data_IF_416344832003
#
_entry.id   IF_416344832003
#
_cell.length_a   1.000
_cell.length_b   1.000
_cell.length_c   1.000
_cell.angle_alpha   90.00
_cell.angle_beta   90.00
_cell.angle_gamma   90.00
#
_symmetry.space_group_name_H-M   'P 1'
#
loop_
_entity.id
_entity.type
_entity.pdbx_description
1 polymer ?
#
# COMPACT_ATOMS: atom_id res chain seq x y z
N UNK A 1 -16.64 18.55 8.89
CA UNK A 1 -18.13 17.52 8.86
C UNK A 1 -18.72 17.78 7.22
N UNK A 2 -18.36 18.87 6.12
CA UNK A 2 -18.24 18.81 4.72
C UNK A 2 -17.93 17.71 4.15
N UNK A 3 -16.99 17.03 3.96
CA UNK A 3 -16.59 16.05 3.80
C UNK A 3 -16.42 14.45 4.14
N UNK A 4 -17.32 13.91 5.08
CA UNK A 4 -18.03 12.97 5.90
C UNK A 4 -19.32 12.76 4.70
N UNK A 5 -20.19 13.78 4.53
CA UNK A 5 -21.30 13.91 3.79
C UNK A 5 -21.16 13.44 2.21
N UNK A 6 -19.80 13.78 1.91
CA UNK A 6 -19.79 13.42 0.33
C UNK A 6 -19.67 12.05 0.01
N UNK A 7 -20.50 11.50 -0.90
CA UNK A 7 -20.80 10.09 -1.05
C UNK A 7 -19.35 9.67 -1.60
N UNK A 8 -18.47 10.22 -2.35
CA UNK A 8 -17.21 9.95 -3.14
C UNK A 8 -15.98 9.83 -2.01
N UNK A 9 -16.48 10.51 -0.63
CA UNK A 9 -15.50 10.10 0.27
C UNK A 9 -15.33 8.79 1.04
N UNK A 10 -17.11 8.53 1.35
CA UNK A 10 -16.90 6.97 1.27
C UNK A 10 -16.81 5.91 0.17
N UNK A 11 -17.09 6.18 -1.04
CA UNK A 11 -16.60 4.81 -2.28
C UNK A 11 -15.16 4.91 -2.37
N UNK A 12 -14.13 6.17 -1.85
CA UNK A 12 -13.14 5.99 -2.30
C UNK A 12 -12.60 5.02 -0.98
N UNK A 13 -12.95 5.13 -0.08
CA UNK A 13 -12.54 4.64 1.36
C UNK A 13 -12.26 2.85 1.61
N UNK A 14 -14.33 2.75 1.14
CA UNK A 14 -14.53 1.27 1.24
C UNK A 14 -14.37 0.81 0.30
N UNK A 15 -13.72 1.27 -1.57
CA UNK A 15 -13.38 0.71 -2.43
C UNK A 15 -12.03 0.23 -2.08
N UNK A 16 -10.90 1.87 -1.45
CA UNK A 16 -9.35 0.94 -1.16
C UNK A 16 -9.77 -0.19 -0.52
N UNK A 17 -10.40 -0.56 0.65
CA UNK A 17 -10.51 -1.21 1.76
C UNK A 17 -10.79 -2.60 0.82
N UNK A 18 -12.13 -2.71 0.31
CA UNK A 18 -12.13 -3.85 -0.16
C UNK A 18 -11.53 -4.16 -1.60
N UNK A 19 -10.64 -3.37 -2.24
CA UNK A 19 -9.55 -3.79 -2.79
C UNK A 19 -8.33 -4.51 -2.19
N UNK A 20 -7.82 -3.92 -0.78
CA UNK A 20 -7.00 -4.33 0.03
C UNK A 20 -7.80 -5.68 0.42
N UNK A 21 -8.65 -6.00 0.84
CA UNK A 21 -9.32 -7.07 1.48
C UNK A 21 -9.08 -8.21 0.19
N UNK A 22 -9.60 -7.68 -0.90
CA UNK A 22 -9.27 -8.86 -2.35
C UNK A 22 -8.03 -9.27 -2.41
N UNK A 23 -6.98 -8.48 -2.25
CA UNK A 23 -5.39 -8.50 -2.26
C UNK A 23 -5.38 -9.58 -1.38
N UNK A 24 -5.71 -9.46 -0.39
CA UNK A 24 -5.08 -10.46 0.54
C UNK A 24 -5.73 -11.95 0.84
N UNK A 25 -7.34 -12.19 0.74
CA UNK A 25 -8.05 -13.20 -0.15
C UNK A 25 -7.12 -13.90 -1.37
N UNK A 26 -6.68 -13.17 -2.03
CA UNK A 26 -5.32 -13.49 -3.17
C UNK A 26 -4.45 -14.31 -3.03
N UNK A 27 -4.41 -14.11 -1.65
CA UNK A 27 -2.83 -14.61 -0.80
C UNK A 27 -3.15 -16.57 -0.34
N UNK A 28 -3.93 -16.82 -0.55
CA UNK A 28 -4.12 -18.18 -0.18
C UNK A 28 -4.08 -18.27 1.95
N UNK A 29 -3.42 -19.05 2.16
CA UNK A 29 -2.29 -18.98 3.45
C UNK A 29 -1.57 -18.48 3.65
N UNK A 30 -1.14 -16.92 4.12
CA UNK A 30 -0.19 -16.58 4.00
C UNK A 30 0.64 -16.22 5.64
N UNK A 31 -0.56 -17.10 6.87
CA UNK A 31 0.07 -17.45 8.00
C UNK A 31 1.09 -18.67 7.84
N UNK A 32 0.74 -19.55 7.73
CA UNK A 32 1.23 -21.18 7.32
C UNK A 32 3.14 -20.54 6.80
N UNK A 33 2.69 -20.18 5.63
CA UNK A 33 4.08 -20.10 4.34
C UNK A 33 5.15 -19.34 5.43
N UNK A 34 4.36 -17.80 6.01
CA UNK A 34 5.17 -16.86 6.98
C UNK A 34 5.85 -17.86 8.11
N UNK A 35 5.25 -18.45 8.89
CA UNK A 35 6.07 -18.96 9.73
C UNK A 35 7.11 -20.65 9.04
N UNK A 36 6.71 -21.41 8.04
CA UNK A 36 7.50 -22.10 7.66
C UNK A 36 9.35 -21.39 7.05
N UNK A 37 9.11 -19.86 6.78
CA UNK A 37 10.74 -19.11 6.28
C UNK A 37 11.14 -19.01 7.48
N UNK A 38 12.38 -18.79 7.56
CA UNK A 38 13.60 -18.26 8.05
C UNK A 38 13.05 -17.34 8.39
N UNK A 39 12.75 -16.35 9.39
CA UNK A 39 12.46 -14.92 9.53
C UNK A 39 13.57 -14.34 9.91
N UNK A 40 13.66 -12.84 10.00
CA UNK A 40 15.05 -11.99 10.65
C UNK A 40 14.03 -11.83 12.05
N UNK A 41 15.60 -11.19 13.34
CA UNK A 41 14.71 -11.32 14.69
C UNK A 41 13.80 -10.09 14.95
N UNK A 42 13.72 -9.32 13.69
CA UNK A 42 12.47 -7.83 13.70
C UNK A 42 11.28 -8.31 12.79
N UNK A 43 11.16 -9.24 12.40
CA UNK A 43 9.82 -9.84 11.75
C UNK A 43 8.46 -9.81 12.88
N UNK A 44 7.54 -9.51 12.44
CA UNK A 44 6.54 -9.00 13.26
C UNK A 44 5.74 -10.23 13.36
N UNK A 45 4.73 -10.76 14.38
CA UNK A 45 3.82 -11.78 13.81
C UNK A 45 2.98 -11.41 13.08
N UNK A 46 2.34 -12.56 12.35
CA UNK A 46 1.58 -12.60 11.27
C UNK A 46 0.41 -11.87 11.45
N UNK A 47 -0.25 -11.81 12.86
CA UNK A 47 -1.58 -10.97 12.51
C UNK A 47 -1.70 -9.59 12.91
N UNK A 48 0.22 -9.01 13.20
CA UNK A 48 0.10 -7.59 13.54
C UNK A 48 0.09 -6.83 11.57
N UNK A 49 0.15 -7.76 11.36
CA UNK A 49 -0.28 -7.42 9.02
C UNK A 49 -1.88 -6.78 8.72
N UNK A 50 -2.51 -7.43 9.73
CA UNK A 50 -3.84 -6.95 8.94
C UNK A 50 -4.62 -5.92 9.47
N UNK A 51 -4.37 -5.43 10.82
CA UNK A 51 -4.62 -4.22 11.79
C UNK A 51 -4.23 -3.16 11.03
N UNK A 52 -2.90 -3.48 10.59
CA UNK A 52 -2.03 -2.59 9.84
C UNK A 52 -2.18 -2.09 8.55
N UNK A 53 -2.41 -3.17 7.69
CA UNK A 53 -3.02 -3.01 5.99
C UNK A 53 -4.37 -2.36 6.58
N UNK A 54 -5.19 -2.42 7.37
CA UNK A 54 -6.70 -1.84 7.50
C UNK A 54 -6.48 -0.33 7.71
N UNK A 55 -5.60 -0.22 8.34
CA UNK A 55 -5.61 1.21 9.31
C UNK A 55 -4.54 2.10 7.69
N UNK A 56 -4.14 1.60 6.82
CA UNK A 56 -3.22 1.87 5.97
C UNK A 56 -4.23 2.12 4.74
N UNK A 57 -5.26 1.18 4.29
CA UNK A 57 -6.20 1.41 3.57
C UNK A 57 -7.41 2.47 4.10
N UNK A 58 -7.27 2.37 4.59
CA UNK A 58 -8.74 3.60 5.34
C UNK A 58 -7.98 5.29 5.10
N UNK A 59 -6.58 4.85 5.01
CA UNK A 59 -5.93 6.42 4.84
C UNK A 59 -5.30 6.57 3.64
N UNK A 60 -5.34 5.97 2.74
CA UNK A 60 -5.21 6.17 1.30
C UNK A 60 -6.48 6.21 0.41
N UNK A 61 -7.60 5.41 1.40
CA UNK A 61 -8.35 6.00 0.61
C UNK A 61 -9.09 7.83 1.00
N UNK A 62 -8.71 7.83 2.11
CA UNK A 62 -9.14 8.77 2.67
C UNK A 62 -8.00 9.81 1.38
N UNK A 63 -7.08 10.27 1.53
CA UNK A 63 -5.76 10.43 0.51
C UNK A 63 -6.45 10.46 -0.68
N UNK A 64 -6.79 9.57 -1.28
CA UNK A 64 -7.48 9.51 -3.03
C UNK A 64 -9.03 10.54 -2.91
N UNK A 65 -9.85 10.28 -2.33
CA UNK A 65 -10.92 11.50 -2.25
C UNK A 65 -10.10 13.00 -2.03
N UNK A 66 -9.16 13.15 -1.39
CA UNK A 66 -8.46 14.82 -0.98
C UNK A 66 -7.85 15.11 -2.69
N UNK A 67 -7.01 13.90 -3.19
CA UNK A 67 -6.95 13.90 -4.73
C UNK A 67 -7.92 14.19 -5.27
N UNK A 68 -8.60 13.51 -5.53
CA UNK A 68 -9.89 13.27 -6.23
C UNK A 68 -10.77 14.99 -6.35
N UNK A 69 -10.80 15.52 -5.39
CA UNK A 69 -11.10 16.73 -5.16
C UNK A 69 -10.08 18.31 -5.49
N UNK A 70 -9.04 18.10 -6.40
CA UNK A 70 -8.14 18.53 -6.71
C UNK A 70 -8.78 19.77 -7.79
N UNK A 71 -8.81 20.95 -7.98
CA UNK A 71 -8.98 21.92 -8.58
C UNK A 71 -8.42 21.63 -10.02
N UNK A 72 -6.99 21.32 -10.01
CA UNK A 72 -6.67 21.33 -10.95
C UNK A 72 -6.87 19.99 -12.20
N UNK A 73 -7.32 20.02 -13.08
CA UNK A 73 -7.77 18.88 -13.82
C UNK A 73 -6.45 18.24 -14.04
N UNK A 74 -5.66 18.50 -15.04
CA UNK A 74 -4.37 17.64 -15.33
C UNK A 74 -3.85 17.62 -14.38
N UNK A 75 -3.49 17.99 -13.24
CA UNK A 75 -2.54 17.82 -11.94
C UNK A 75 -3.21 16.72 -10.89
N UNK A 76 -4.72 16.90 -11.31
CA UNK A 76 -5.13 15.79 -10.26
C UNK A 76 -5.35 14.79 -11.12
N UNK A 77 -5.18 14.36 -12.49
CA UNK A 77 -5.49 13.22 -13.59
C UNK A 77 -3.91 12.64 -13.27
N UNK A 78 -2.77 13.62 -12.81
CA UNK A 78 -1.66 12.70 -12.84
C UNK A 78 -1.23 12.46 -11.22
N UNK A 79 -1.29 12.54 -9.97
CA UNK A 79 -1.71 12.16 -8.95
C UNK A 79 -2.45 11.32 -8.44
N UNK A 80 -3.94 10.86 -9.40
CA UNK A 80 -4.54 9.67 -9.37
C UNK A 80 -3.97 8.80 -10.17
N UNK A 81 -3.22 8.97 -11.57
CA UNK A 81 -2.52 8.15 -11.95
C UNK A 81 -1.15 7.61 -11.41
N UNK A 82 -0.83 8.22 -10.46
CA UNK A 82 0.38 7.80 -9.80
C UNK A 82 0.07 6.93 -8.85
N UNK A 83 -1.19 7.25 -7.57
CA UNK A 83 -1.55 6.38 -7.28
C UNK A 83 -2.17 5.21 -7.31
N UNK A 84 -2.76 4.88 -8.76
CA UNK A 84 -3.51 4.15 -9.14
C UNK A 84 -2.36 3.30 -9.55
N UNK A 85 -0.85 3.43 -10.00
CA UNK A 85 0.15 2.82 -10.22
C UNK A 85 0.94 1.87 -8.81
N UNK A 86 1.06 2.63 -8.26
CA UNK A 86 1.66 2.33 -6.78
C UNK A 86 0.62 1.26 -6.01
N UNK A 87 -0.68 2.04 -5.96
CA UNK A 87 -1.44 0.77 -5.61
C UNK A 87 -1.28 -0.68 -6.39
N UNK A 88 -1.28 -0.38 -7.75
CA UNK A 88 -0.86 -2.14 -8.68
C UNK A 88 -0.01 -2.80 -7.69
N UNK A 89 0.91 -2.05 -7.97
CA UNK A 89 2.23 -3.17 -7.09
C UNK A 89 1.96 -3.59 -5.37
N UNK A 90 1.78 -2.55 -4.70
CA UNK A 90 0.71 -3.06 -3.60
C UNK A 90 -0.51 -4.09 -3.55
N UNK A 91 -1.11 -4.37 -4.04
CA UNK A 91 -2.32 -5.04 -4.73
C UNK A 91 -1.87 -6.27 -5.34
N UNK A 92 -0.91 -6.51 -6.11
CA UNK A 92 0.15 -7.68 -6.89
C UNK A 92 1.00 -8.43 -5.61
N UNK A 93 1.70 -7.49 -4.80
CA UNK A 93 2.64 -7.65 -4.20
C UNK A 93 2.04 -9.00 -3.20
N UNK A 94 1.15 -9.36 -2.46
CA UNK A 94 0.69 -10.30 -1.81
C UNK A 94 0.70 -11.45 -2.18
N UNK A 95 -0.02 -11.44 -3.86
CA UNK A 95 -0.38 -12.83 -4.30
C UNK A 95 1.26 -13.03 -4.99
N UNK A 96 2.20 -12.32 -5.00
CA UNK A 96 3.67 -12.52 -5.65
C UNK A 96 4.14 -13.36 -4.27
N UNK A 97 4.30 -12.84 -3.60
CA UNK A 97 5.03 -13.13 -1.92
C UNK A 97 4.13 -14.77 -1.54
N UNK A 98 3.02 -14.80 -1.60
CA UNK A 98 2.07 -15.90 -0.77
C UNK A 98 1.45 -16.84 -1.33
N UNK A 99 1.14 -15.94 -2.71
CA UNK A 99 0.84 -17.48 -3.27
C UNK A 99 1.61 -18.29 -4.23
N UNK A 100 2.05 -17.41 -4.72
CA UNK A 100 3.39 -17.80 -6.26
C UNK A 100 4.22 -18.02 -5.26
N UNK A 101 4.89 -17.58 -3.78
CA UNK A 101 6.24 -18.21 -2.85
C UNK A 101 7.29 -17.75 -3.57
N UNK A 102 7.02 -16.18 -4.88
CA UNK A 102 8.19 -16.43 -5.14
C UNK A 102 9.27 -14.64 -5.16
N UNK A 103 9.76 -15.09 -3.73
CA UNK A 103 10.44 -13.86 -3.01
C UNK A 103 11.26 -12.94 -3.48
N UNK A 104 12.13 -13.25 -4.62
CA UNK A 104 12.89 -12.76 -5.68
C UNK A 104 11.86 -11.70 -6.28
N UNK A 105 10.56 -12.06 -7.33
CA UNK A 105 9.77 -11.51 -7.80
C UNK A 105 9.03 -10.87 -7.07
N UNK A 106 8.79 -10.58 -5.68
CA UNK A 106 8.08 -9.96 -4.91
C UNK A 106 8.99 -8.82 -4.11
N UNK A 107 10.17 -8.45 -4.19
CA UNK A 107 11.51 -8.17 -3.50
C UNK A 107 11.45 -7.09 -4.94
N UNK A 108 11.58 -7.46 -6.18
CA UNK A 108 11.29 -6.48 -7.53
C UNK A 108 10.30 -5.87 -7.53
N UNK A 109 9.13 -6.03 -7.40
CA UNK A 109 8.16 -5.63 -7.17
C UNK A 109 7.80 -4.51 -6.17
N UNK A 110 8.19 -4.90 -4.48
CA UNK A 110 8.04 -3.67 -4.12
C UNK A 110 9.17 -2.96 -4.34
N UNK A 111 10.28 -3.37 -4.54
CA UNK A 111 11.39 -1.82 -5.10
C UNK A 111 10.32 -1.04 -6.02
N UNK A 112 9.70 -1.35 -7.01
CA UNK A 112 9.05 -0.55 -7.90
C UNK A 112 7.90 0.41 -7.19
N UNK A 113 7.41 -0.60 -6.02
CA UNK A 113 6.77 0.56 -5.52
C UNK A 113 6.88 1.60 -4.74
N UNK A 114 8.36 1.15 -3.90
CA UNK A 114 8.69 2.39 -3.22
C UNK A 114 8.64 3.34 -3.94
N UNK A 115 9.57 3.43 -5.75
CA UNK A 115 9.76 4.38 -6.56
C UNK A 115 8.64 5.00 -6.56
N UNK A 116 7.12 4.56 -6.80
CA UNK A 116 6.18 5.28 -7.60
C UNK A 116 5.90 5.94 -6.34
N UNK A 117 5.71 5.07 -5.41
CA UNK A 117 5.09 6.02 -4.18
C UNK A 117 6.45 7.23 -3.95
N UNK A 118 7.20 7.21 -3.42
CA UNK A 118 8.38 7.71 -3.44
C UNK A 118 7.91 9.21 -4.35
N UNK A 119 7.59 8.72 -5.87
CA UNK A 119 7.08 10.29 -6.87
C UNK A 119 5.75 10.86 -6.03
N UNK A 120 4.78 9.67 -5.97
CA UNK A 120 3.82 10.30 -5.86
C UNK A 120 4.16 11.28 -4.37
N UNK A 121 4.97 10.99 -3.38
CA UNK A 121 4.82 11.61 -2.06
C UNK A 121 5.68 12.81 -2.15
N UNK A 122 6.47 12.90 -2.93
CA UNK A 122 7.08 14.30 -3.63
C UNK A 122 6.06 14.75 -4.72
N UNK A 123 5.24 14.72 -5.01
CA UNK A 123 4.28 15.27 -6.11
C UNK A 123 3.36 15.65 -5.33
N UNK A 124 2.69 14.93 -4.08
CA UNK A 124 1.65 14.87 -2.42
C UNK A 124 2.68 16.43 -1.68
N UNK A 125 3.90 16.98 -1.48
CA UNK A 125 4.78 17.19 -0.61
C UNK A 125 4.21 18.39 -1.34
N UNK A 126 4.39 18.80 -2.71
CA UNK A 126 4.30 19.93 -3.97
C UNK A 126 2.62 20.80 -3.47
N UNK A 127 1.93 19.71 -3.70
CA UNK A 127 0.62 20.30 -4.09
C UNK A 127 -0.64 20.14 -3.09
N UNK A 128 -0.22 19.02 -2.37
CA UNK A 128 -1.02 18.75 -1.11
C UNK A 128 -0.90 18.29 0.02
N UNK A 129 -0.20 18.92 0.71
CA UNK A 129 0.58 18.47 2.25
C UNK A 129 -0.61 17.41 3.03
N UNK A 130 -2.03 17.91 3.49
CA UNK A 130 -2.66 16.75 3.83
C UNK A 130 -2.53 15.35 3.33
N UNK A 131 -2.53 15.44 2.19
CA UNK A 131 -2.44 14.24 1.36
C UNK A 131 -1.67 13.02 1.66
N UNK A 132 -0.15 13.97 1.35
CA UNK A 132 0.60 13.31 1.54
C UNK A 132 1.52 13.06 3.23
N UNK A 133 0.45 14.02 4.40
CA UNK A 133 0.52 13.61 6.02
C UNK A 133 0.03 12.23 6.04
N UNK A 134 -0.90 12.22 5.01
CA UNK A 134 -1.77 10.71 5.61
C UNK A 134 -1.27 9.72 4.34
N UNK A 135 -0.12 9.59 3.85
CA UNK A 135 0.29 8.50 3.32
C UNK A 135 1.73 8.45 3.96
N UNK A 136 2.34 9.07 4.74
CA UNK A 136 3.39 8.90 5.17
C UNK A 136 3.48 7.42 6.32
N UNK A 137 2.16 7.32 7.22
CA UNK A 137 2.54 6.07 7.88
C UNK A 137 2.86 4.68 6.89
N UNK A 138 2.05 4.64 5.82
CA UNK A 138 1.51 4.07 4.75
C UNK A 138 3.22 3.37 3.71
N UNK A 139 3.92 4.89 3.70
CA UNK A 139 5.16 4.95 3.15
C UNK A 139 6.28 4.40 4.29
N UNK A 140 6.03 4.56 5.35
CA UNK A 140 6.96 3.90 6.64
C UNK A 140 6.92 2.54 6.38
N UNK A 141 5.66 2.26 6.35
CA UNK A 141 5.38 0.50 6.53
C UNK A 141 5.71 0.03 5.40
N UNK A 142 5.80 0.02 3.93
CA UNK A 142 6.40 0.11 2.73
C UNK A 142 7.34 -0.10 2.93
N UNK A 143 8.36 0.69 3.54
CA UNK A 143 9.88 0.90 3.62
C UNK A 143 10.38 -0.56 4.35
N UNK A 144 9.56 -0.50 5.26
CA UNK A 144 9.09 -1.44 6.08
C UNK A 144 9.98 -3.14 5.72
N UNK A 145 8.45 -3.39 5.07
CA UNK A 145 8.23 -4.28 4.11
C UNK A 145 9.20 -4.40 3.33
N UNK A 146 10.11 -3.89 2.41
CA UNK A 146 11.13 -3.96 1.48
C UNK A 146 12.23 -4.29 2.48
N UNK A 147 12.38 -3.64 3.54
CA UNK A 147 13.40 -4.51 4.35
C UNK A 147 13.60 -5.92 4.56
N UNK A 148 12.06 -6.31 5.20
CA UNK A 148 11.77 -7.73 5.68
C UNK A 148 11.36 -8.39 4.15
N UNK A 149 11.56 -7.87 2.98
CA UNK A 149 11.21 -9.05 2.11
C UNK A 149 12.31 -9.40 1.26
N UNK A 150 13.53 -8.52 1.58
CA UNK A 150 14.68 -8.91 1.10
C UNK A 150 15.90 -9.29 2.13
N UNK A 151 15.09 -8.97 3.35
CA UNK A 151 15.92 -10.13 4.90
C UNK A 151 15.64 -11.68 4.42
N UNK A 152 14.16 -11.94 4.16
CA UNK A 152 13.97 -12.93 4.50
C UNK A 152 14.25 -13.52 2.75
N UNK A 153 14.41 -12.89 1.70
CA UNK A 153 15.10 -13.42 0.50
C UNK A 153 16.78 -14.06 0.90
N UNK A 154 17.46 -13.15 1.77
CA UNK A 154 18.88 -13.16 1.96
C UNK A 154 18.87 -14.79 2.94
N UNK A 155 17.85 -14.90 3.65
CA UNK A 155 17.68 -15.84 4.29
C UNK A 155 17.04 -17.37 3.90
N UNK A 156 16.42 -17.45 3.09
CA UNK A 156 15.73 -18.89 2.06
C UNK A 156 16.24 -18.84 0.93
#
# INVERSE_FOLDING_TARGET
>A
MKMIKDIRFWVCVIGIVILGFLSGLLSGNPGEYYYSLQLPPFAPPSWIFGPMWTLLYILMGISLYLLLNHNNKKQRNNLVGLFVIQFIFNFIWSALFFNLRNIFIAAIDITLLVIFLSVLMYQLWLHHRLAMWLMIPYYLWVLFATLLNYSIYFLN
#
